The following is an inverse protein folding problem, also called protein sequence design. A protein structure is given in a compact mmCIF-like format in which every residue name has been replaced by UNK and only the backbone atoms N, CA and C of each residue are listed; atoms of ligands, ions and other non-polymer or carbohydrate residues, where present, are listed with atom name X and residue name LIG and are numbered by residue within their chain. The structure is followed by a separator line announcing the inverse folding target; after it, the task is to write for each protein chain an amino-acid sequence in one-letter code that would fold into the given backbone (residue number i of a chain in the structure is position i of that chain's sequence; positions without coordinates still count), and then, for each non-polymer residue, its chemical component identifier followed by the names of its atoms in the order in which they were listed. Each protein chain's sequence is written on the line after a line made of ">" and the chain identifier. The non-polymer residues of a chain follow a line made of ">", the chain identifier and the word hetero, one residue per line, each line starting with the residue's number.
data_IF_444669152421
#
_entry.id   IF_444669152421
#
_cell.length_a   1.000
_cell.length_b   1.000
_cell.length_c   1.000
_cell.angle_alpha   90.00
_cell.angle_beta   90.00
_cell.angle_gamma   90.00
#
_symmetry.space_group_name_H-M   'P 1'
#
loop_
_entity.id
_entity.type
_entity.pdbx_description
1 polymer ?
#
# COMPACT_ATOMS: atom_id res chain seq x y z
N UNK A 1 0.57 8.79 3.21
CA UNK A 1 -0.77 9.69 3.08
C UNK A 1 -1.76 9.23 4.44
N UNK A 2 -2.22 10.13 5.30
CA UNK A 2 -3.37 10.03 6.01
C UNK A 2 -4.32 9.15 5.12
N UNK A 3 -5.64 8.53 6.54
CA UNK A 3 -6.13 7.50 5.93
C UNK A 3 -7.65 8.32 5.36
N UNK A 4 -7.75 9.97 5.57
CA UNK A 4 -8.64 10.62 5.09
C UNK A 4 -8.37 11.37 3.63
N UNK A 5 -7.12 11.54 3.02
CA UNK A 5 -6.80 11.50 1.65
C UNK A 5 -6.83 10.05 0.79
N UNK A 6 -6.44 8.90 1.27
CA UNK A 6 -6.70 7.67 0.70
C UNK A 6 -7.85 7.15 0.09
N UNK A 7 -8.88 7.65 1.56
CA UNK A 7 -10.46 7.61 1.35
C UNK A 7 -10.84 8.57 -0.04
N UNK A 8 -10.43 10.15 0.42
CA UNK A 8 -10.99 10.57 -0.54
C UNK A 8 -10.28 10.73 -2.03
N UNK A 9 -9.04 9.74 -2.45
CA UNK A 9 -8.27 9.58 -3.43
C UNK A 9 -9.23 8.05 -4.47
N UNK A 10 -9.35 7.08 -3.20
CA UNK A 10 -10.41 6.08 -3.69
C UNK A 10 -12.18 6.31 -4.10
N UNK A 11 -12.22 7.24 -3.07
CA UNK A 11 -13.51 7.61 -3.61
C UNK A 11 -13.90 8.34 -4.99
N UNK A 12 -13.00 9.19 -5.17
CA UNK A 12 -12.77 9.76 -6.70
C UNK A 12 -12.45 8.64 -7.59
N UNK A 13 -11.67 7.75 -7.55
CA UNK A 13 -11.85 6.85 -8.98
C UNK A 13 -12.96 6.33 -9.19
N UNK A 14 -13.51 5.74 -7.97
CA UNK A 14 -15.13 4.84 -8.01
C UNK A 14 -16.07 5.36 -8.58
N UNK A 15 -16.06 7.51 -8.13
CA UNK A 15 -16.90 8.11 -9.22
C UNK A 15 -16.89 8.56 -10.43
N UNK A 16 -15.88 8.84 -10.61
CA UNK A 16 -14.98 9.28 -12.06
C UNK A 16 -14.61 7.93 -13.17
N UNK A 17 -14.78 6.14 -12.79
CA UNK A 17 -14.79 5.34 -13.82
C UNK A 17 -16.53 5.01 -13.81
N UNK A 18 -16.48 6.11 -15.35
CA UNK A 18 -17.61 6.16 -16.32
C UNK A 18 -17.67 5.00 -17.11
N UNK A 19 -17.07 4.54 -17.58
CA UNK A 19 -16.89 3.46 -18.83
C UNK A 19 -15.14 2.46 -19.14
N UNK A 20 -14.59 2.62 -17.47
CA UNK A 20 -13.64 1.68 -17.60
C UNK A 20 -14.11 0.44 -16.91
N UNK A 21 -13.69 -0.75 -17.41
CA UNK A 21 -13.50 -2.17 -16.46
C UNK A 21 -13.50 -2.05 -15.19
N UNK A 22 -14.25 -3.03 -14.28
CA UNK A 22 -14.02 -2.86 -13.25
C UNK A 22 -12.76 -3.28 -12.39
N UNK A 23 -12.29 -4.29 -13.63
CA UNK A 23 -10.85 -4.73 -13.23
C UNK A 23 -10.11 -3.53 -13.38
N UNK A 24 -10.21 -2.84 -14.59
CA UNK A 24 -8.92 -0.93 -14.56
C UNK A 24 -9.38 -0.89 -13.45
N UNK A 25 -10.36 -0.53 -13.11
CA UNK A 25 -10.70 -0.05 -11.68
C UNK A 25 -10.08 -0.46 -10.58
N UNK A 26 -10.44 -1.58 -10.15
CA UNK A 26 -9.67 -2.21 -8.94
C UNK A 26 -8.23 -2.31 -9.36
N UNK A 27 -7.78 -2.15 -10.16
CA UNK A 27 -6.17 -2.05 -10.85
C UNK A 27 -5.66 -0.38 -10.06
N UNK A 28 -6.23 0.38 -10.46
CA UNK A 28 -6.28 1.74 -9.96
C UNK A 28 -6.41 2.11 -8.17
N UNK A 29 -7.51 1.49 -8.14
CA UNK A 29 -7.60 1.61 -6.47
C UNK A 29 -6.40 0.78 -6.07
N UNK A 30 -6.23 -0.57 -6.28
CA UNK A 30 -5.13 -1.23 -5.64
C UNK A 30 -3.39 -0.93 -6.36
N UNK A 31 -3.54 0.17 -6.80
CA UNK A 31 -1.88 1.01 -6.99
C UNK A 31 -1.74 1.99 -5.73
N UNK A 32 -2.90 2.86 -5.65
CA UNK A 32 -3.38 3.80 -4.41
C UNK A 32 -3.10 2.89 -3.37
N UNK A 33 -3.49 2.02 -2.90
CA UNK A 33 -3.32 0.92 -1.55
C UNK A 33 -1.66 0.81 -1.74
N UNK A 34 -1.45 0.36 -2.52
CA UNK A 34 -0.20 0.02 -2.81
C UNK A 34 1.08 1.32 -2.26
N UNK A 35 1.00 2.48 -2.81
CA UNK A 35 1.48 3.48 -2.79
C UNK A 35 1.23 3.94 -1.94
N UNK A 36 0.27 4.22 -0.98
CA UNK A 36 0.20 4.24 0.42
C UNK A 36 0.76 3.61 1.48
N UNK A 37 0.75 2.52 1.29
CA UNK A 37 1.60 1.13 2.29
C UNK A 37 3.01 1.43 1.84
N UNK A 38 3.75 2.02 0.91
CA UNK A 38 5.42 2.14 0.84
C UNK A 38 5.70 2.59 1.66
N UNK A 39 4.95 4.22 2.41
CA UNK A 39 5.34 4.43 3.10
C UNK A 39 4.70 4.58 4.52
N UNK A 40 5.29 3.79 5.60
CA UNK A 40 5.05 2.96 6.61
C UNK A 40 4.90 3.98 7.75
N UNK A 41 3.40 4.19 8.95
CA UNK A 41 3.22 5.07 9.78
C UNK A 41 4.32 4.50 10.44
N UNK A 42 4.68 5.37 11.50
CA UNK A 42 4.99 5.42 12.66
C UNK A 42 4.67 4.33 13.79
N UNK A 43 3.09 3.80 14.04
CA UNK A 43 2.70 3.27 14.36
C UNK A 43 2.88 1.54 13.55
N UNK A 44 3.03 1.55 12.33
CA UNK A 44 3.11 0.33 11.88
C UNK A 44 4.66 -0.34 11.92
N UNK A 45 5.62 0.98 11.69
CA UNK A 45 6.81 0.64 11.91
C UNK A 45 6.76 0.25 13.46
N UNK A 46 6.16 0.71 14.39
CA UNK A 46 6.29 0.28 16.19
C UNK A 46 6.04 -1.01 16.44
N UNK A 47 4.74 -1.12 15.31
CA UNK A 47 4.26 -2.75 15.54
C UNK A 47 4.86 -3.84 15.08
N UNK A 48 5.58 -3.50 14.01
CA UNK A 48 6.68 -4.50 13.21
C UNK A 48 8.19 -4.98 14.58
N UNK A 49 8.09 -3.61 14.85
CA UNK A 49 9.43 -3.49 15.76
C UNK A 49 9.33 -4.58 17.12
N UNK A 50 8.06 -5.09 17.43
CA UNK A 50 7.86 -5.45 18.74
C UNK A 50 7.95 -7.23 18.30
N UNK A 51 7.48 -7.35 16.68
CA UNK A 51 7.27 -8.75 16.79
C UNK A 51 8.43 -9.66 16.15
N UNK A 52 9.41 -8.55 15.91
CA UNK A 52 10.63 -9.12 15.23
C UNK A 52 12.11 -8.56 16.27
N UNK A 53 13.04 -9.55 16.81
CA UNK A 53 14.31 -9.36 17.49
C UNK A 53 15.31 -8.71 16.14
N UNK A 54 15.39 -7.94 15.09
CA UNK A 54 15.45 -7.68 14.10
C UNK A 54 16.94 -6.46 14.21
N UNK A 55 17.75 -7.06 15.54
CA UNK A 55 18.80 -5.98 15.68
C UNK A 55 19.77 -5.59 14.48
N UNK A 56 19.81 -5.62 13.18
CA UNK A 56 20.52 -5.64 11.97
C UNK A 56 20.20 -4.93 11.01
N UNK A 57 18.81 -4.99 10.98
CA UNK A 57 18.13 -4.64 9.60
C UNK A 57 17.27 -3.67 9.84
N UNK A 58 17.38 -2.58 9.13
CA UNK A 58 16.21 -1.77 8.89
C UNK A 58 14.69 -1.86 8.71
N UNK A 59 13.94 -1.87 9.62
CA UNK A 59 12.61 -2.17 9.51
C UNK A 59 11.91 -1.58 8.61
N UNK A 60 11.92 -0.92 7.92
CA UNK A 60 11.31 0.05 6.80
C UNK A 60 11.64 -0.79 5.64
N UNK A 61 13.21 -1.35 5.57
CA UNK A 61 13.63 -1.53 4.16
C UNK A 61 12.98 -3.40 4.19
N UNK A 62 12.33 -3.81 5.44
CA UNK A 62 12.09 -5.05 5.27
C UNK A 62 10.60 -5.47 5.53
N UNK A 63 9.79 -4.11 5.15
CA UNK A 63 8.53 -4.09 5.48
C UNK A 63 8.39 -3.52 4.04
N UNK A 64 8.99 -2.63 3.36
CA UNK A 64 9.16 -2.92 1.79
C UNK A 64 9.51 -3.87 1.02
N UNK A 65 10.33 -4.43 1.30
CA UNK A 65 10.18 -5.68 1.06
C UNK A 65 9.52 -7.01 0.97
N UNK A 66 8.83 -7.04 2.15
CA UNK A 66 7.41 -7.79 2.39
C UNK A 66 6.52 -7.17 1.55
N UNK A 67 6.12 -6.09 1.64
CA UNK A 67 5.34 -5.85 0.65
C UNK A 67 5.16 -5.90 -0.65
N UNK A 68 7.13 -5.37 -1.34
CA UNK A 68 7.10 -6.06 -2.94
C UNK A 68 6.52 -7.38 -3.00
N UNK A 69 6.86 -8.40 -2.17
CA UNK A 69 6.61 -9.38 -2.13
C UNK A 69 5.18 -10.18 -2.24
N UNK A 70 4.22 -9.32 -1.81
CA UNK A 70 2.90 -9.32 -1.14
C UNK A 70 2.26 -9.39 -2.74
N UNK A 71 1.02 -10.09 -2.67
CA UNK A 71 -0.25 -9.99 -4.05
C UNK A 71 0.00 -8.39 -4.58
N UNK A 72 -0.01 -7.55 -3.72
CA UNK A 72 -0.27 -6.00 -3.89
C UNK A 72 1.31 -5.35 -4.68
N UNK A 73 2.31 -6.25 -4.43
CA UNK A 73 3.62 -6.19 -5.29
C UNK A 73 3.43 -6.66 -6.46
N UNK A 74 3.25 -8.13 -6.40
CA UNK A 74 3.13 -8.74 -7.98
C UNK A 74 2.21 -7.80 -8.59
N UNK A 75 1.38 -7.59 -8.25
CA UNK A 75 0.40 -6.37 -9.43
C UNK A 75 0.94 -5.10 -9.38
N UNK A 76 1.84 -4.61 -9.31
CA UNK A 76 2.80 -3.18 -9.40
C UNK A 76 4.00 -3.47 -10.51
N UNK A 77 4.28 -4.61 -10.63
CA UNK A 77 5.32 -5.00 -11.63
C UNK A 77 5.18 -5.39 -12.44
N UNK A 78 3.46 -5.26 -13.47
CA UNK A 78 2.63 -6.30 -14.85
C UNK A 78 2.81 -4.33 -15.45
#
# INVERSE_FOLDING_TARGET
>A
MPSKELIEEIAFIIRHDRDGSPEDTARDILEVIFAALQEPTEGMIKSGAQEVDWYDHNAIDCWRAMLAASALGEQSDG
#
